data_IF_548190700337
#
_entry.id   IF_548190700337
#
_cell.length_a   1.000
_cell.length_b   1.000
_cell.length_c   1.000
_cell.angle_alpha   90.00
_cell.angle_beta   90.00
_cell.angle_gamma   90.00
#
_symmetry.space_group_name_H-M   'P 1'
#
loop_
_entity.id
_entity.type
_entity.pdbx_description
1 polymer ?
#
# COMPACT_ATOMS: atom_id res chain seq x y z
N UNK A 1 0.34 -32.14 22.21
CA UNK A 1 -0.21 -32.35 21.18
C UNK A 1 -0.31 -31.94 19.96
N UNK A 2 -0.54 -31.41 18.74
CA UNK A 2 -1.23 -30.05 18.09
C UNK A 2 -2.10 -30.41 17.61
N UNK A 3 -3.11 -28.94 18.18
CA UNK A 3 -4.53 -29.09 18.11
C UNK A 3 -4.75 -28.95 16.47
N UNK A 4 -5.80 -29.74 16.19
CA UNK A 4 -6.28 -29.76 14.81
C UNK A 4 -7.59 -28.99 14.41
N UNK A 5 -8.25 -28.39 15.51
CA UNK A 5 -9.51 -27.79 14.83
C UNK A 5 -9.36 -26.75 16.05
N UNK A 6 -10.38 -25.31 15.94
CA UNK A 6 -10.84 -24.56 16.80
C UNK A 6 -11.00 -24.84 18.10
N UNK A 7 -12.20 -26.10 18.14
CA UNK A 7 -12.54 -26.67 19.16
C UNK A 7 -12.02 -27.14 20.02
N UNK A 8 -10.44 -27.69 20.04
CA UNK A 8 -9.41 -28.57 20.55
C UNK A 8 -8.79 -27.68 21.11
N UNK A 9 -8.61 -26.26 20.52
CA UNK A 9 -7.67 -25.46 21.25
C UNK A 9 -8.38 -24.61 22.43
N UNK A 10 -9.81 -24.22 22.31
CA UNK A 10 -10.97 -23.48 23.18
C UNK A 10 -10.71 -24.51 24.13
N UNK A 11 -11.14 -25.82 23.95
CA UNK A 11 -10.85 -26.58 25.29
C UNK A 11 -9.51 -27.30 25.66
N UNK A 12 -8.61 -26.94 25.60
CA UNK A 12 -7.24 -27.50 25.63
C UNK A 12 -7.19 -28.54 25.68
N UNK A 13 -7.90 -29.17 24.35
CA UNK A 13 -7.64 -31.42 24.07
C UNK A 13 -6.58 -31.96 24.27
N UNK A 14 -6.43 -32.61 24.84
CA UNK A 14 -4.46 -33.60 24.74
C UNK A 14 -5.37 -34.88 23.87
N UNK A 15 -6.49 -34.97 23.65
CA UNK A 15 -6.59 -36.55 23.30
C UNK A 15 -6.88 -36.08 21.77
N UNK A 16 -7.04 -37.21 21.10
CA UNK A 16 -7.74 -37.24 19.58
C UNK A 16 -8.85 -36.57 19.31
N UNK A 17 -8.69 -35.63 18.50
CA UNK A 17 -10.03 -34.82 17.98
C UNK A 17 -11.17 -35.86 17.56
N UNK A 18 -12.35 -35.83 17.75
CA UNK A 18 -13.31 -36.14 17.70
C UNK A 18 -15.01 -35.16 17.15
N UNK A 19 -14.53 -33.79 17.08
CA UNK A 19 -15.05 -32.97 16.78
C UNK A 19 -15.51 -32.82 14.97
N UNK A 20 -17.15 -32.71 14.87
CA UNK A 20 -17.67 -32.93 13.44
C UNK A 20 -17.16 -32.01 12.88
N UNK A 21 -17.34 -31.90 11.64
CA UNK A 21 -16.61 -31.30 10.05
C UNK A 21 -17.05 -29.64 10.32
N UNK A 22 -18.91 -28.93 11.15
CA UNK A 22 -19.07 -27.95 11.29
C UNK A 22 -17.95 -27.14 12.37
N UNK A 23 -17.73 -28.25 13.50
CA UNK A 23 -16.76 -27.36 14.65
C UNK A 23 -15.48 -27.23 14.19
N UNK A 24 -14.95 -28.06 13.12
CA UNK A 24 -13.75 -27.95 12.74
C UNK A 24 -12.72 -26.82 11.96
N UNK A 25 -13.67 -25.80 11.16
CA UNK A 25 -13.15 -24.99 10.30
C UNK A 25 -12.85 -23.53 11.35
N UNK A 26 -11.39 -23.28 10.98
CA UNK A 26 -10.79 -22.05 11.41
C UNK A 26 -11.11 -20.87 10.06
N UNK A 27 -12.22 -20.51 9.68
CA UNK A 27 -12.33 -19.34 9.00
C UNK A 27 -11.94 -17.78 9.81
N UNK A 28 -10.61 -17.54 9.48
CA UNK A 28 -10.60 -16.08 9.95
C UNK A 28 -10.64 -15.50 8.11
N UNK A 29 -11.32 -14.71 8.09
CA UNK A 29 -11.28 -13.93 6.97
C UNK A 29 -11.38 -11.97 7.16
N UNK A 30 -9.76 -11.63 6.95
CA UNK A 30 -9.81 -10.31 7.42
C UNK A 30 -10.15 -10.21 5.63
N UNK A 31 -11.43 -8.82 5.41
CA UNK A 31 -11.55 -8.81 4.41
C UNK A 31 -11.37 -6.74 4.53
N UNK A 32 -10.40 -6.08 4.24
CA UNK A 32 -10.44 -4.49 3.89
C UNK A 32 -11.81 -4.51 3.05
N UNK A 33 -12.75 -3.44 3.61
CA UNK A 33 -13.66 -2.96 2.73
C UNK A 33 -12.89 -3.05 0.93
N UNK A 34 -13.64 -3.88 0.22
CA UNK A 34 -13.62 -4.41 -1.24
C UNK A 34 -14.87 -4.35 -2.12
N UNK A 35 -14.81 -3.32 -2.21
CA UNK A 35 -16.62 -2.77 -3.01
C UNK A 35 -16.74 -3.53 -3.84
N UNK A 36 -17.75 -4.03 -3.96
CA UNK A 36 -18.95 -4.89 -5.04
C UNK A 36 -18.60 -6.33 -6.28
N UNK A 37 -17.23 -7.38 -5.58
CA UNK A 37 -17.26 -8.00 -5.95
C UNK A 37 -17.21 -9.96 -5.68
N UNK A 38 -18.38 -10.26 -4.12
CA UNK A 38 -18.19 -11.14 -3.59
C UNK A 38 -19.78 -11.37 -3.94
N UNK A 39 -20.14 -11.76 -4.92
CA UNK A 39 -21.21 -12.25 -5.21
C UNK A 39 -21.54 -13.46 -4.99
N UNK A 40 -22.24 -14.15 -4.27
CA UNK A 40 -22.35 -15.82 -3.98
C UNK A 40 -21.44 -16.80 -4.00
N UNK A 41 -21.44 -17.53 -2.75
CA UNK A 41 -21.48 -18.99 -2.77
C UNK A 41 -22.31 -19.06 -1.19
N UNK A 42 -23.47 -19.74 -1.20
CA UNK A 42 -24.54 -19.97 -0.40
C UNK A 42 -23.98 -20.94 0.87
N UNK A 43 -23.19 -20.19 1.68
CA UNK A 43 -22.67 -20.93 2.83
C UNK A 43 -23.08 -20.15 3.92
N UNK A 44 -24.06 -20.98 4.65
CA UNK A 44 -24.83 -20.45 5.88
C UNK A 44 -23.68 -20.43 7.17
N UNK A 45 -22.84 -19.63 6.46
CA UNK A 45 -21.74 -19.31 7.86
C UNK A 45 -22.45 -18.25 9.11
N UNK A 46 -22.86 -18.02 10.28
CA UNK A 46 -23.16 -17.77 11.40
C UNK A 46 -21.57 -16.65 11.43
N UNK A 47 -21.49 -15.70 10.21
CA UNK A 47 -20.43 -14.88 10.60
C UNK A 47 -20.30 -13.90 11.45
N UNK A 48 -19.61 -13.89 13.03
CA UNK A 48 -19.57 -13.40 13.73
C UNK A 48 -18.21 -12.20 12.82
N UNK A 49 -19.11 -10.88 12.53
CA UNK A 49 -18.17 -10.17 12.19
C UNK A 49 -17.70 -9.11 12.77
N UNK A 50 -16.38 -8.98 13.44
CA UNK A 50 -15.78 -7.83 14.20
C UNK A 50 -15.28 -6.88 13.01
N UNK A 51 -16.14 -5.63 12.72
CA UNK A 51 -15.51 -4.63 11.55
C UNK A 51 -14.60 -3.61 12.69
N UNK A 52 -13.57 -3.67 12.51
CA UNK A 52 -12.85 -2.49 12.44
C UNK A 52 -13.20 -1.10 11.25
N UNK A 53 -14.18 -0.14 12.05
CA UNK A 53 -14.46 1.31 11.56
C UNK A 53 -13.35 1.94 11.70
N UNK A 54 -12.42 3.28 10.57
CA UNK A 54 -11.93 3.66 10.75
C UNK A 54 -12.64 5.14 10.62
N UNK A 55 -13.23 6.14 11.36
CA UNK A 55 -14.22 6.77 10.90
C UNK A 55 -13.90 8.16 10.41
N UNK A 56 -12.15 8.11 10.39
CA UNK A 56 -11.51 9.40 9.50
C UNK A 56 -10.88 8.64 8.66
N UNK A 57 -10.25 9.22 7.66
CA UNK A 57 -9.64 9.14 6.46
C UNK A 57 -8.65 10.84 5.92
N UNK A 58 -7.48 9.99 5.84
CA UNK A 58 -6.83 11.50 5.52
C UNK A 58 -5.53 11.04 4.36
N UNK A 59 -5.61 12.39 3.21
CA UNK A 59 -4.90 11.79 2.31
C UNK A 59 -3.49 12.80 2.39
N UNK A 60 -3.10 13.22 3.76
CA UNK A 60 -2.15 14.55 4.21
C UNK A 60 -1.08 13.57 4.48
N UNK A 61 -1.06 12.36 5.15
CA UNK A 61 -0.27 11.58 6.18
C UNK A 61 1.24 11.14 5.71
N UNK A 62 1.22 10.75 4.32
CA UNK A 62 2.27 10.46 3.56
C UNK A 62 2.75 11.72 2.65
N UNK A 63 1.85 12.71 2.36
CA UNK A 63 1.95 13.76 1.39
C UNK A 63 3.57 14.44 1.05
N UNK A 64 4.09 15.04 2.00
CA UNK A 64 5.47 15.74 2.49
C UNK A 64 6.38 14.84 2.23
N UNK A 65 6.25 13.38 2.72
CA UNK A 65 7.35 12.40 2.52
C UNK A 65 7.30 11.81 0.64
N UNK A 66 6.14 11.40 0.07
CA UNK A 66 6.05 10.93 -0.99
C UNK A 66 6.62 12.30 -1.95
N UNK A 67 6.19 13.52 -1.65
CA UNK A 67 6.60 14.81 -2.57
C UNK A 67 8.20 14.99 -2.65
N UNK A 68 8.87 14.94 -1.17
CA UNK A 68 10.33 14.45 -1.16
C UNK A 68 10.82 13.78 -1.82
N UNK A 69 10.53 12.37 -2.06
CA UNK A 69 10.87 11.29 -3.34
C UNK A 69 10.67 11.77 -4.53
N UNK A 70 9.45 12.13 -5.13
CA UNK A 70 9.01 12.44 -6.21
C UNK A 70 9.96 13.73 -6.90
N UNK A 71 10.38 15.18 -5.91
CA UNK A 71 11.48 15.78 -6.43
C UNK A 71 12.51 15.58 -6.72
N UNK A 72 12.89 14.86 -5.87
CA UNK A 72 14.30 14.03 -5.28
C UNK A 72 14.55 13.07 -6.75
N UNK A 73 13.23 11.87 -7.13
CA UNK A 73 13.69 11.01 -8.23
C UNK A 73 13.86 11.90 -9.52
N UNK A 74 13.04 13.26 -9.70
CA UNK A 74 12.82 13.99 -11.11
C UNK A 74 14.12 15.01 -11.37
N UNK A 75 14.87 15.51 -9.89
CA UNK A 75 15.98 16.69 -9.69
C UNK A 75 16.97 15.02 -10.77
N UNK A 76 16.97 14.30 -10.19
CA UNK A 76 18.32 13.44 -10.49
C UNK A 76 17.73 12.41 -12.40
N UNK A 77 16.63 12.48 -12.87
CA UNK A 77 16.66 12.16 -13.99
C UNK A 77 16.93 12.94 -15.58
N UNK A 78 17.85 14.09 -15.46
CA UNK A 78 18.19 14.90 -16.16
C UNK A 78 17.38 15.52 -17.16
N UNK A 79 17.03 16.77 -17.97
CA UNK A 79 16.97 17.38 -18.51
C UNK A 79 15.84 16.43 -19.62
N UNK A 80 14.76 16.97 -20.37
CA UNK A 80 14.39 16.56 -21.37
C UNK A 80 15.34 16.70 -22.87
N UNK A 81 15.48 15.59 -23.85
CA UNK A 81 16.54 16.33 -25.01
C UNK A 81 16.46 17.55 -25.41
N UNK A 82 17.27 18.02 -25.59
CA UNK A 82 17.21 19.34 -26.39
C UNK A 82 16.06 20.43 -25.75
N UNK A 83 16.59 20.60 -24.58
CA UNK A 83 16.29 21.29 -23.86
C UNK A 83 16.37 22.82 -23.91
N UNK A 84 15.68 23.98 -24.25
CA UNK A 84 16.18 25.69 -24.08
C UNK A 84 15.76 26.18 -22.77
N UNK A 85 16.42 27.41 -22.81
CA UNK A 85 15.86 27.88 -21.40
C UNK A 85 14.56 28.46 -20.93
N UNK A 86 14.02 28.17 -21.78
CA UNK A 86 12.72 28.87 -22.27
C UNK A 86 11.30 27.21 -21.81
N UNK A 87 12.02 26.09 -22.56
CA UNK A 87 11.17 25.02 -22.43
C UNK A 87 11.82 24.57 -21.33
N UNK A 88 12.82 24.72 -20.97
CA UNK A 88 13.02 24.03 -18.47
C UNK A 88 11.93 24.61 -17.96
N UNK A 89 12.14 26.22 -18.19
CA UNK A 89 10.83 26.89 -17.35
C UNK A 89 9.47 26.45 -17.78
N UNK A 90 9.37 25.90 -18.94
CA UNK A 90 7.76 25.30 -19.25
C UNK A 90 7.71 24.14 -18.83
N UNK A 91 9.28 23.40 -18.32
CA UNK A 91 8.65 22.11 -17.85
C UNK A 91 8.68 21.76 -16.50
N UNK A 92 9.20 22.87 -15.56
CA UNK A 92 8.71 23.30 -13.81
C UNK A 92 7.41 23.55 -13.94
N UNK A 93 6.77 24.54 -14.64
CA UNK A 93 5.75 25.16 -14.17
C UNK A 93 4.09 23.84 -14.65
N UNK A 94 4.91 22.72 -15.77
CA UNK A 94 3.85 21.54 -15.67
C UNK A 94 3.78 20.93 -15.28
N UNK A 95 5.00 20.59 -14.67
CA UNK A 95 5.21 19.78 -13.27
C UNK A 95 4.52 20.07 -12.11
N UNK A 96 4.74 21.34 -11.86
CA UNK A 96 3.85 22.14 -10.66
C UNK A 96 2.79 22.29 -10.73
N UNK A 97 2.07 22.35 -12.22
CA UNK A 97 0.90 22.61 -12.36
C UNK A 97 0.02 20.99 -12.21
N UNK A 98 0.94 19.69 -12.83
CA UNK A 98 -0.04 18.29 -12.96
C UNK A 98 0.39 17.63 -11.61
N UNK A 99 1.56 18.00 -10.76
CA UNK A 99 1.96 17.16 -9.74
C UNK A 99 1.97 18.28 -8.11
N UNK A 100 1.78 19.83 -8.41
CA UNK A 100 1.76 20.20 -7.09
C UNK A 100 2.87 20.31 -6.43
N UNK A 101 4.04 19.98 -7.44
CA UNK A 101 5.69 20.02 -7.06
C UNK A 101 6.55 21.08 -7.52
N UNK A 102 7.14 22.04 -6.45
CA UNK A 102 7.88 22.42 -7.51
C UNK A 102 9.20 22.27 -7.31
N UNK A 103 9.61 21.70 -8.85
CA UNK A 103 11.49 21.60 -8.79
C UNK A 103 12.16 22.54 -9.05
N UNK A 104 13.35 22.29 -8.23
CA UNK A 104 14.83 23.49 -8.68
C UNK A 104 15.64 22.99 -9.51
N UNK A 105 15.80 24.46 -10.86
CA UNK A 105 15.97 23.96 -11.67
C UNK A 105 17.66 23.57 -11.52
N UNK A 106 18.30 24.14 -10.39
CA UNK A 106 19.67 23.93 -10.19
C UNK A 106 20.34 22.63 -9.31
N UNK A 107 19.25 21.96 -9.22
CA UNK A 107 19.00 20.98 -8.58
C UNK A 107 19.26 19.02 -9.69
N UNK A 108 18.35 19.98 -11.12
CA UNK A 108 18.21 18.74 -12.18
C UNK A 108 19.67 18.64 -12.61
N UNK A 109 20.20 17.25 -12.54
CA UNK A 109 20.78 17.12 -12.77
C UNK A 109 20.73 15.36 -13.36
N UNK A 110 21.84 14.87 -14.15
CA UNK A 110 21.78 12.86 -14.01
C UNK A 110 22.78 12.81 -13.52
N UNK A 111 21.63 12.21 -12.06
CA UNK A 111 22.62 11.14 -11.59
C UNK A 111 21.69 9.82 -11.12
N UNK A 112 21.95 8.53 -11.83
CA UNK A 112 21.05 7.54 -12.11
C UNK A 112 20.87 7.00 -10.79
N UNK A 113 22.30 6.95 -10.10
CA UNK A 113 22.24 5.84 -8.64
C UNK A 113 21.30 6.59 -7.68
N UNK A 114 20.94 7.70 -7.07
CA UNK A 114 20.48 8.72 -7.15
C UNK A 114 19.11 8.48 -6.89
N UNK A 115 18.77 8.51 -8.47
CA UNK A 115 17.07 8.21 -8.90
C UNK A 115 17.38 6.83 -8.38
N UNK A 116 17.89 5.67 -8.82
CA UNK A 116 17.66 4.30 -7.77
C UNK A 116 17.44 4.11 -6.52
N UNK A 117 18.70 4.60 -5.63
CA UNK A 117 18.00 4.78 -4.25
C UNK A 117 16.70 5.43 -4.23
N UNK A 118 16.44 6.11 -4.65
CA UNK A 118 14.49 7.21 -4.47
C UNK A 118 13.58 6.13 -5.04
N UNK A 119 13.85 5.62 -6.15
CA UNK A 119 12.76 4.87 -6.76
C UNK A 119 12.54 3.47 -6.10
N UNK A 120 13.67 2.98 -5.08
CA UNK A 120 13.62 2.01 -4.21
C UNK A 120 13.12 2.30 -2.92
N UNK A 121 13.32 3.73 -2.22
CA UNK A 121 12.92 4.11 -1.28
C UNK A 121 10.89 3.89 -1.27
N UNK A 122 10.43 4.69 -2.57
CA UNK A 122 8.96 5.11 -3.04
C UNK A 122 8.49 3.64 -2.85
N UNK A 123 9.14 2.12 -3.15
CA UNK A 123 8.65 1.18 -3.19
C UNK A 123 8.64 0.50 -2.10
N UNK A 124 9.46 0.36 -1.48
CA UNK A 124 9.86 0.27 -0.14
C UNK A 124 9.00 0.86 0.95
N UNK A 125 8.10 2.07 0.76
CA UNK A 125 7.51 2.54 1.32
C UNK A 125 6.11 1.87 2.20
N UNK A 126 5.70 1.30 1.50
CA UNK A 126 4.53 0.18 1.32
C UNK A 126 4.60 -1.31 1.47
N UNK A 127 4.61 -1.48 2.94
CA UNK A 127 4.80 -3.04 3.96
C UNK A 127 5.62 -2.51 4.56
N UNK A 128 6.67 -1.74 5.21
CA UNK A 128 6.95 -1.46 6.47
C UNK A 128 5.79 -0.99 7.38
#
# INVERSE_FOLDING_TARGET
MFPLCRSCVETNQQTPCSHNDEERPWRAHGSAKRSSWQRRKDIRSLIYKRSIIFPTTSDSLFRTYIDTFLIRKQESSEWPQNCSTEEKATYIREYEEKEGIKLNAQNISKNPGQRQAVRLALNSAWGK
#
